data_IF_489311640828
#
_entry.id   IF_489311640828
#
_cell.length_a   1.000
_cell.length_b   1.000
_cell.length_c   1.000
_cell.angle_alpha   90.00
_cell.angle_beta   90.00
_cell.angle_gamma   90.00
#
_symmetry.space_group_name_H-M   'P 1'
#
loop_
_entity.id
_entity.type
_entity.pdbx_description
1 polymer ?
#
# COMPACT_ATOMS: atom_id res chain seq x y z
N UNK A 1 13.99 5.31 -8.84
CA UNK A 1 13.05 5.54 -8.91
C UNK A 1 11.64 4.37 -9.63
N UNK A 2 10.52 4.09 -9.52
CA UNK A 2 9.68 3.68 -10.22
C UNK A 2 9.66 3.52 -12.21
N UNK A 3 10.01 4.26 -12.30
CA UNK A 3 10.81 4.51 -13.57
C UNK A 3 11.74 3.96 -14.11
N UNK A 4 12.10 2.60 -13.19
CA UNK A 4 13.24 2.24 -13.41
C UNK A 4 12.41 0.24 -13.94
N UNK A 5 11.25 0.52 -13.30
CA UNK A 5 10.19 -0.70 -13.73
C UNK A 5 9.70 -0.43 -14.77
N UNK A 6 9.93 0.53 -16.09
CA UNK A 6 8.92 0.29 -17.21
C UNK A 6 7.48 0.69 -17.04
N UNK A 7 6.74 1.17 -16.08
CA UNK A 7 5.72 0.54 -15.75
C UNK A 7 4.54 1.43 -16.36
N UNK A 8 4.75 2.04 -17.93
CA UNK A 8 4.23 3.12 -18.37
C UNK A 8 2.88 1.99 -18.76
N UNK A 9 3.03 0.67 -18.94
CA UNK A 9 1.88 -0.49 -19.32
C UNK A 9 1.27 -1.08 -18.26
N UNK A 10 2.18 -1.05 -17.00
CA UNK A 10 1.25 -1.56 -15.75
C UNK A 10 0.80 -0.73 -15.33
N UNK A 11 -0.58 -1.78 -14.35
CA UNK A 11 -2.16 -1.28 -13.93
C UNK A 11 -1.75 -1.19 -12.56
N UNK A 12 -2.02 -0.16 -11.72
CA UNK A 12 -1.63 0.06 -10.73
C UNK A 12 -2.55 0.21 -9.48
N UNK A 13 -2.89 -0.10 -8.86
CA UNK A 13 -3.39 -0.52 -7.57
C UNK A 13 -3.24 0.40 -5.99
N UNK A 14 -4.18 0.85 -5.40
CA UNK A 14 -4.23 0.90 -3.47
C UNK A 14 -4.74 0.76 -3.02
N UNK A 15 -4.72 0.34 -1.73
CA UNK A 15 -5.40 -0.45 -0.68
C UNK A 15 -6.45 0.74 -0.18
N UNK A 16 -6.29 2.32 -0.36
CA UNK A 16 -7.41 3.30 -0.31
C UNK A 16 -6.70 4.47 -0.76
N UNK A 17 -8.11 5.34 -0.92
CA UNK A 17 -7.76 6.94 -1.42
C UNK A 17 -6.30 7.80 -0.78
N UNK A 18 -6.29 7.37 0.04
CA UNK A 18 -5.06 7.81 0.98
C UNK A 18 -3.70 7.67 0.24
N UNK A 19 -3.52 6.48 0.07
CA UNK A 19 -2.51 5.93 -0.83
C UNK A 19 -2.41 6.40 -2.44
N UNK A 20 -3.72 6.32 -2.86
CA UNK A 20 -4.01 6.55 -4.25
C UNK A 20 -3.89 8.17 -4.47
N UNK A 21 -3.90 8.60 -3.80
CA UNK A 21 -3.72 10.48 -3.69
C UNK A 21 -2.33 10.83 -3.56
N UNK A 22 -1.70 9.97 -2.95
CA UNK A 22 0.28 9.90 -2.66
C UNK A 22 0.88 9.80 -3.87
N UNK A 23 0.52 9.11 -4.50
CA UNK A 23 1.16 8.09 -5.92
C UNK A 23 0.86 9.09 -7.14
N UNK A 24 -0.84 9.58 -7.08
CA UNK A 24 -0.35 10.98 -8.17
C UNK A 24 -0.28 11.96 -7.87
N UNK A 25 -0.05 12.45 -6.75
CA UNK A 25 0.94 13.58 -6.34
C UNK A 25 2.60 13.21 -6.95
N UNK A 26 2.69 11.97 -6.63
CA UNK A 26 4.15 11.69 -7.60
C UNK A 26 4.49 11.41 -9.14
N UNK A 27 2.73 11.74 -9.56
CA UNK A 27 3.07 11.86 -11.30
C UNK A 27 3.04 9.97 -10.94
N UNK A 28 2.30 8.98 -10.63
CA UNK A 28 1.83 7.92 -10.86
C UNK A 28 0.57 7.71 -11.06
N UNK A 29 0.00 7.47 -12.03
CA UNK A 29 -1.45 6.89 -12.05
C UNK A 29 -1.87 6.37 -11.41
N UNK A 30 -3.08 5.49 -10.35
CA UNK A 30 -3.58 4.72 -10.17
C UNK A 30 -5.04 4.22 -11.19
N UNK A 31 -4.88 2.95 -11.29
CA UNK A 31 -5.99 2.64 -11.99
C UNK A 31 -7.26 2.24 -11.31
N UNK A 32 -7.02 1.82 -10.06
CA UNK A 32 -8.01 1.71 -9.16
C UNK A 32 -7.36 1.34 -7.39
N UNK A 33 -9.09 1.98 -6.73
CA UNK A 33 -8.62 1.31 -5.48
C UNK A 33 -10.23 1.43 -4.50
N UNK A 34 -10.27 0.84 -3.59
CA UNK A 34 -11.72 0.54 -2.99
C UNK A 34 -12.21 2.56 -2.84
N UNK A 35 -13.33 2.66 -3.06
CA UNK A 35 -13.77 3.75 -2.79
C UNK A 35 -14.32 4.07 -1.53
N UNK A 36 -14.95 2.83 -0.74
CA UNK A 36 -15.64 2.52 0.60
C UNK A 36 -15.11 2.59 1.82
N UNK A 37 -14.07 1.73 1.47
CA UNK A 37 -13.30 0.97 2.69
C UNK A 37 -12.00 1.00 2.04
N UNK A 38 -10.99 1.45 2.87
CA UNK A 38 -9.60 0.50 2.66
C UNK A 38 -9.18 -0.71 3.48
N UNK A 39 -9.50 -1.88 2.55
CA UNK A 39 -8.40 -3.09 3.09
C UNK A 39 -7.96 -3.96 1.79
N UNK A 40 -7.51 -4.87 2.61
CA UNK A 40 -7.10 -5.78 1.62
C UNK A 40 -8.44 -7.03 0.49
N UNK A 41 -9.40 -6.63 1.75
CA UNK A 41 -10.67 -7.62 1.13
C UNK A 41 -11.42 -6.42 -0.21
N UNK A 42 -11.36 -5.57 0.65
CA UNK A 42 -11.98 -4.63 -0.10
C UNK A 42 -11.36 -4.25 -1.75
N UNK A 43 -10.28 -4.38 -1.61
CA UNK A 43 -9.31 -4.47 -2.79
C UNK A 43 -9.43 -5.92 -3.85
N UNK A 44 -9.20 -6.71 -3.63
CA UNK A 44 -9.60 -8.28 -3.72
C UNK A 44 -11.25 -8.48 -4.32
N UNK A 45 -12.23 -7.86 -4.09
CA UNK A 45 -13.56 -7.93 -4.15
C UNK A 45 -13.79 -6.61 -5.31
N UNK A 46 -13.14 -6.02 -5.70
CA UNK A 46 -12.88 -5.30 -7.30
C UNK A 46 -12.58 -6.09 -8.53
N UNK A 47 -13.70 -5.88 -9.44
CA UNK A 47 -13.38 -6.92 -10.59
C UNK A 47 -12.41 -6.88 -11.45
N UNK A 48 -11.75 -5.74 -11.29
CA UNK A 48 -10.57 -5.17 -11.94
C UNK A 48 -9.31 -6.22 -11.42
N UNK A 49 -9.47 -6.41 -10.45
CA UNK A 49 -8.04 -7.62 -9.74
C UNK A 49 -8.99 -8.96 -10.01
N UNK A 50 -10.27 -9.29 -9.81
CA UNK A 50 -10.78 -10.38 -9.82
C UNK A 50 -10.75 -11.03 -11.14
N UNK A 51 -10.39 -10.25 -11.91
CA UNK A 51 -10.30 -10.33 -13.85
C UNK A 51 -8.59 -10.35 -13.86
N UNK A 52 -7.38 -10.35 -13.10
CA UNK A 52 -6.13 -10.85 -12.97
C UNK A 52 -6.13 -12.32 -12.99
N UNK A 53 -5.42 -12.92 -13.89
CA UNK A 53 -4.71 -14.69 -14.72
C UNK A 53 -3.67 -14.48 -15.19
N UNK A 54 -2.86 -15.02 -14.98
CA UNK A 54 -1.39 -15.09 -15.50
C UNK A 54 0.03 -13.86 -15.11
N UNK A 55 -0.61 -13.06 -14.62
CA UNK A 55 -0.08 -12.40 -14.35
C UNK A 55 0.86 -12.11 -13.12
N UNK A 56 1.80 -11.11 -13.62
CA UNK A 56 2.53 -11.14 -12.38
C UNK A 56 2.95 -9.41 -11.60
N UNK A 57 2.51 -9.98 -10.51
CA UNK A 57 2.11 -8.88 -9.57
C UNK A 57 3.00 -8.69 -8.35
N UNK A 58 3.38 -7.13 -8.13
CA UNK A 58 4.33 -6.71 -7.36
C UNK A 58 3.72 -6.17 -6.09
N UNK A 59 3.55 -6.07 -4.90
CA UNK A 59 3.05 -5.41 -3.79
C UNK A 59 4.27 -5.36 -2.93
N UNK A 60 4.01 -3.69 -2.95
CA UNK A 60 5.04 -2.87 -2.30
C UNK A 60 4.20 -2.78 -0.58
N UNK A 61 5.14 -2.92 -0.02
CA UNK A 61 4.66 -3.42 1.37
C UNK A 61 5.47 -3.13 2.73
N UNK A 62 5.33 -3.13 4.37
CA UNK A 62 6.55 -2.92 4.85
C UNK A 62 6.67 -4.57 5.50
N UNK A 63 8.06 -4.87 6.14
CA UNK A 63 8.32 -6.06 6.15
C UNK A 63 7.23 -6.66 7.05
N UNK A 64 6.83 -8.09 6.62
CA UNK A 64 5.51 -8.81 7.64
C UNK A 64 4.63 -8.31 7.56
N UNK A 65 3.66 -8.91 8.00
CA UNK A 65 2.15 -8.22 8.25
C UNK A 65 0.91 -9.16 7.72
N UNK A 66 -0.25 -8.44 7.09
CA UNK A 66 -1.31 -9.78 6.56
C UNK A 66 -0.77 -10.33 5.29
N UNK A 67 -0.65 -11.47 4.93
CA UNK A 67 -0.84 -12.01 3.74
C UNK A 67 -1.76 -12.45 2.69
N UNK A 68 -3.22 -11.90 3.22
CA UNK A 68 -4.23 -11.93 2.51
C UNK A 68 -4.26 -11.51 0.92
N UNK A 69 -3.30 -10.37 0.41
CA UNK A 69 -3.21 -10.42 -0.24
C UNK A 69 -2.58 -11.37 -1.91
N UNK A 70 -1.46 -11.77 -1.36
CA UNK A 70 -0.58 -12.57 -1.61
C UNK A 70 -1.58 -13.96 -1.69
N UNK A 71 -1.98 -14.41 -0.71
CA UNK A 71 -2.77 -15.60 -0.78
C UNK A 71 -3.55 -15.63 -1.79
N UNK A 72 -4.83 -14.79 -1.50
CA UNK A 72 -5.37 -14.73 -2.47
C UNK A 72 -5.15 -14.70 -4.38
N UNK A 73 -4.02 -13.72 -4.38
CA UNK A 73 -3.72 -13.59 -6.01
C UNK A 73 -3.21 -14.54 -6.14
N UNK A 74 -2.14 -15.05 -5.45
CA UNK A 74 -1.31 -16.06 -6.06
C UNK A 74 -1.87 -17.48 -6.12
N UNK A 75 -3.06 -17.49 -6.26
CA UNK A 75 -3.86 -18.88 -6.54
C UNK A 75 -3.96 -18.90 -8.46
N UNK A 76 -4.26 -17.77 -8.84
CA UNK A 76 -3.95 -17.51 -10.29
C UNK A 76 -3.06 -16.63 -11.06
N UNK A 77 -1.61 -16.30 -10.29
CA UNK A 77 -1.05 -15.47 -10.24
C UNK A 77 0.47 -15.60 -10.03
N UNK A 78 1.56 -15.07 -10.42
CA UNK A 78 2.52 -14.69 -9.80
C UNK A 78 3.23 -13.65 -8.77
N UNK A 79 2.92 -13.72 -7.90
CA UNK A 79 3.03 -12.32 -6.87
C UNK A 79 4.22 -12.46 -6.03
N UNK A 80 4.90 -12.00 -5.98
CA UNK A 80 6.21 -11.47 -5.30
C UNK A 80 5.93 -10.35 -4.55
N UNK A 81 6.99 -9.66 -3.58
CA UNK A 81 6.35 -8.83 -1.84
C UNK A 81 7.68 -8.21 -2.81
N UNK A 82 7.77 -6.32 -2.44
CA UNK A 82 8.72 -5.62 -2.32
C UNK A 82 8.75 -5.22 -0.82
N UNK A 83 9.26 -5.53 -0.06
CA UNK A 83 9.49 -4.81 1.20
C UNK A 83 10.47 -3.67 1.18
N UNK A 84 9.45 -2.57 1.43
CA UNK A 84 10.22 -1.34 0.97
C UNK A 84 10.63 -0.80 2.55
N UNK A 85 10.01 -0.65 3.53
CA UNK A 85 10.22 -0.48 4.97
C UNK A 85 10.00 -1.46 5.85
N UNK A 86 10.43 -0.76 7.28
CA UNK A 86 10.26 -2.02 8.17
C UNK A 86 9.84 -0.73 9.51
N UNK A 87 8.41 -1.65 10.41
CA UNK A 87 7.98 -1.34 11.54
C UNK A 87 8.93 -1.26 12.64
N UNK A 88 9.67 -0.23 13.04
CA UNK A 88 10.22 -0.44 14.34
C UNK A 88 9.91 0.14 15.67
N UNK A 89 9.65 -0.31 17.13
CA UNK A 89 9.57 0.30 18.36
C UNK A 89 9.96 1.38 18.34
N UNK A 90 8.91 2.60 18.40
CA UNK A 90 9.49 4.02 18.73
C UNK A 90 10.93 4.20 19.91
N UNK A 91 11.66 4.54 19.81
CA UNK A 91 12.81 5.11 21.39
C UNK A 91 12.31 6.24 21.60
N UNK A 92 11.36 6.07 22.88
CA UNK A 92 10.86 7.48 23.58
C UNK A 92 11.62 8.48 24.12
N UNK A 93 12.04 9.65 23.95
CA UNK A 93 12.98 10.25 23.83
C UNK A 93 12.46 11.29 24.77
N UNK A 94 12.87 12.53 25.75
CA UNK A 94 12.16 13.64 26.44
C UNK A 94 11.40 14.98 25.45
N UNK A 95 11.98 14.41 24.30
CA UNK A 95 11.27 15.37 23.36
C UNK A 95 9.85 15.02 22.84
N UNK A 96 10.04 13.63 22.19
CA UNK A 96 8.65 13.47 22.26
C UNK A 96 7.57 13.64 23.30
N UNK A 97 8.34 13.20 24.72
CA UNK A 97 7.39 13.83 26.33
C UNK A 97 6.57 14.99 26.19
N UNK A 98 7.50 16.32 25.80
CA UNK A 98 7.51 17.49 25.26
C UNK A 98 6.32 17.94 24.32
N UNK A 99 6.58 17.03 23.29
CA UNK A 99 5.49 17.08 22.13
C UNK A 99 4.29 16.91 22.34
N UNK A 100 4.17 15.61 23.17
CA UNK A 100 2.79 15.25 23.23
C UNK A 100 2.21 16.21 24.74
N UNK A 101 2.96 16.78 25.63
CA UNK A 101 2.48 17.77 26.50
C UNK A 101 1.70 19.26 25.70
N UNK A 102 2.46 19.50 24.82
CA UNK A 102 2.43 20.71 24.58
C UNK A 102 1.14 20.46 23.62
N UNK A 103 0.80 19.78 22.67
CA UNK A 103 0.02 19.16 22.27
C UNK A 103 -1.43 18.89 22.92
N UNK A 104 -1.27 18.54 24.20
CA UNK A 104 -2.49 18.41 24.76
C UNK A 104 -2.62 19.70 25.70
N UNK A 105 -1.29 20.46 25.85
CA UNK A 105 -2.25 21.86 26.15
C UNK A 105 -2.28 22.65 25.05
N UNK A 106 -2.26 22.88 24.06
CA UNK A 106 -2.76 23.55 22.48
C UNK A 106 -4.42 23.08 22.39
N UNK A 107 -4.93 22.24 23.00
CA UNK A 107 -6.91 22.19 23.19
C UNK A 107 -7.55 22.53 24.06
#
# INVERSE_FOLDING_TARGET
TLKILDYQTTKIFAVGAATAKKLEEHGIQVDAFPAQKASSEALLAMSELQALHHQTVLIFRGKGGRETLKDSLSKNNKVEYIEVYQRVRCNVTPLHRDSLLNFLQSN
#
